data_IF_712374603679
#
_entry.id   IF_712374603679
#
_cell.length_a   1.000
_cell.length_b   1.000
_cell.length_c   1.000
_cell.angle_alpha   90.00
_cell.angle_beta   90.00
_cell.angle_gamma   90.00
#
_symmetry.space_group_name_H-M   'P 1'
#
loop_
_entity.id
_entity.type
_entity.pdbx_description
1 polymer ?
#
# COMPACT_ATOMS: atom_id res chain seq x y z
N UNK A 1 9.02 4.62 -1.95
CA UNK A 1 9.71 5.58 -3.13
C UNK A 1 9.13 6.41 -3.34
N UNK A 2 10.79 7.31 -2.49
CA UNK A 2 11.02 8.95 -1.81
C UNK A 2 10.50 9.92 -2.86
N UNK A 3 11.56 9.50 -4.12
CA UNK A 3 11.11 10.42 -5.62
C UNK A 3 11.34 9.14 -6.64
N UNK A 4 9.88 9.56 -7.34
CA UNK A 4 9.57 8.01 -8.73
C UNK A 4 10.18 8.68 -10.07
N UNK A 5 10.64 7.70 -10.33
CA UNK A 5 11.59 7.47 -12.12
C UNK A 5 9.88 7.73 -13.10
N UNK A 6 10.54 7.85 -14.51
CA UNK A 6 9.44 7.48 -15.17
C UNK A 6 8.16 6.60 -15.65
N UNK A 7 8.65 5.77 -14.79
CA UNK A 7 7.82 4.39 -15.21
C UNK A 7 6.80 4.33 -13.97
N UNK A 8 7.33 4.52 -12.96
CA UNK A 8 6.22 5.01 -12.04
C UNK A 8 5.17 5.55 -11.46
N UNK A 9 5.75 6.80 -11.79
CA UNK A 9 4.76 8.01 -12.51
C UNK A 9 3.91 7.97 -13.10
N UNK A 10 4.02 7.29 -14.17
CA UNK A 10 3.39 7.06 -15.56
C UNK A 10 2.05 6.04 -15.11
N UNK A 11 3.06 4.84 -14.50
CA UNK A 11 2.07 3.75 -14.15
C UNK A 11 0.80 4.41 -12.85
N UNK A 12 1.52 5.29 -12.31
CA UNK A 12 1.00 5.55 -11.05
C UNK A 12 -0.12 6.60 -11.30
N UNK A 13 0.36 7.45 -12.92
CA UNK A 13 -0.57 8.52 -13.04
C UNK A 13 -0.18 9.79 -11.81
N UNK A 14 0.95 9.91 -11.43
CA UNK A 14 1.01 11.01 -11.00
C UNK A 14 2.63 12.03 -11.28
N UNK A 15 3.09 13.09 -10.96
CA UNK A 15 3.96 13.97 -10.87
C UNK A 15 5.24 13.00 -10.68
N UNK A 16 5.88 12.93 -11.90
CA UNK A 16 6.86 13.12 -11.96
C UNK A 16 8.22 13.47 -10.70
N UNK A 17 8.68 12.45 -10.58
CA UNK A 17 9.18 12.48 -8.57
C UNK A 17 8.81 12.97 -7.27
N UNK A 18 6.87 13.03 -7.73
CA UNK A 18 6.51 12.36 -6.12
C UNK A 18 6.88 11.73 -5.36
N UNK A 19 6.75 11.57 -4.05
CA UNK A 19 7.07 10.43 -3.39
C UNK A 19 5.67 9.44 -2.90
N UNK A 20 6.21 8.24 -3.47
CA UNK A 20 4.54 7.15 -3.13
C UNK A 20 4.85 5.77 -2.20
N UNK A 21 4.11 5.55 -1.53
CA UNK A 21 4.45 4.16 -1.13
C UNK A 21 4.02 3.35 -1.86
N UNK A 22 4.58 2.01 -1.93
CA UNK A 22 4.11 0.90 -2.93
C UNK A 22 3.80 -0.52 -1.61
N UNK A 23 2.65 -0.45 -1.46
CA UNK A 23 2.54 -1.15 -0.65
C UNK A 23 2.03 -2.89 -1.35
N UNK A 24 2.69 -4.15 -1.17
CA UNK A 24 2.25 -5.82 -1.80
C UNK A 24 2.51 -6.46 -0.36
N UNK A 25 0.93 -7.38 -0.51
CA UNK A 25 1.08 -8.69 0.55
C UNK A 25 0.05 -9.66 -0.24
N UNK A 26 -0.11 -10.57 0.46
CA UNK A 26 -1.05 -11.87 -0.07
C UNK A 26 -2.99 -11.45 0.15
N UNK A 27 -4.02 -12.02 -0.66
CA UNK A 27 -5.03 -10.83 -1.03
C UNK A 27 -6.27 -10.63 0.43
N UNK A 28 -5.83 -11.48 1.50
CA UNK A 28 -6.66 -10.74 2.12
C UNK A 28 -5.79 -9.94 2.98
N UNK A 29 -4.72 -9.65 3.55
CA UNK A 29 -3.82 -9.40 4.26
C UNK A 29 -3.44 -7.85 3.13
N UNK A 30 -3.26 -7.47 2.09
CA UNK A 30 -3.43 -6.17 1.22
C UNK A 30 -4.39 -5.78 1.89
N UNK A 31 -5.79 -6.10 1.36
CA UNK A 31 -7.51 -5.42 1.19
C UNK A 31 -7.16 -4.96 2.79
N UNK A 32 -7.20 -5.41 3.87
CA UNK A 32 -6.80 -4.90 5.32
C UNK A 32 -5.65 -3.72 5.43
N UNK A 33 -4.45 -4.24 5.00
CA UNK A 33 -3.85 -3.40 5.00
C UNK A 33 -3.71 -1.67 3.91
N UNK A 34 -4.26 -1.93 3.16
CA UNK A 34 -4.58 -0.91 2.05
C UNK A 34 -5.67 0.02 2.93
N UNK A 35 -6.62 -0.27 3.95
CA UNK A 35 -7.25 0.43 4.22
C UNK A 35 -6.88 1.41 5.37
N UNK A 36 -6.01 0.26 6.24
CA UNK A 36 -5.51 0.58 7.37
C UNK A 36 -4.38 1.77 6.96
N UNK A 37 -3.80 1.97 6.21
CA UNK A 37 -3.01 2.80 5.46
C UNK A 37 -3.74 4.13 5.23
N UNK A 38 -4.28 3.98 4.52
CA UNK A 38 -5.23 4.69 3.98
C UNK A 38 -5.74 5.62 5.38
N UNK A 39 -6.37 4.84 6.31
CA UNK A 39 -6.66 5.63 7.91
C UNK A 39 -5.89 6.08 8.09
N UNK A 40 -4.58 5.69 8.37
CA UNK A 40 -3.47 6.10 9.51
C UNK A 40 -2.66 7.41 8.91
N UNK A 41 -2.83 8.06 7.41
CA UNK A 41 -2.06 8.96 6.67
C UNK A 41 -2.67 9.80 6.02
N UNK A 42 -2.52 11.00 5.62
CA UNK A 42 -2.62 11.58 4.20
C UNK A 42 -1.95 11.60 3.43
N UNK A 43 -2.58 10.45 2.43
CA UNK A 43 -2.26 9.91 1.65
C UNK A 43 -3.42 9.26 0.52
N UNK A 44 -3.52 9.42 -0.74
CA UNK A 44 -4.38 9.01 -1.74
C UNK A 44 -4.02 7.91 -2.52
N UNK A 45 -4.83 6.78 -3.06
CA UNK A 45 -5.06 5.49 -3.45
C UNK A 45 -4.67 5.86 -5.03
N UNK A 46 -3.71 5.87 -5.52
CA UNK A 46 -3.57 6.13 -7.24
C UNK A 46 -3.13 5.18 -7.86
N UNK A 47 -2.97 3.79 -7.46
CA UNK A 47 -3.44 2.65 -8.38
C UNK A 47 -4.12 1.58 -7.46
N UNK A 48 -4.57 0.71 -7.93
CA UNK A 48 -5.31 -0.43 -6.92
C UNK A 48 -5.05 -1.95 -7.97
N UNK A 49 -4.38 -3.15 -7.40
CA UNK A 49 -4.01 -4.00 -8.44
C UNK A 49 -5.16 -4.95 -7.57
N UNK A 50 -6.54 -5.22 -7.54
CA UNK A 50 -7.16 -6.44 -6.88
C UNK A 50 -6.71 -7.98 -7.14
N UNK A 51 -6.78 -8.62 -6.41
CA UNK A 51 -6.41 -9.69 -6.29
C UNK A 51 -7.06 -10.99 -7.28
N UNK A 52 -6.22 -12.02 -8.15
CA UNK A 52 -5.12 -12.24 -7.80
C UNK A 52 -4.21 -10.83 -8.95
N UNK A 53 -3.08 -10.78 -8.85
CA UNK A 53 -2.02 -10.56 -9.77
C UNK A 53 -1.08 -11.76 -10.18
N UNK A 54 -0.79 -11.87 -11.70
CA UNK A 54 0.01 -13.19 -11.12
C UNK A 54 1.03 -14.00 -10.86
N UNK A 55 1.07 -13.28 -9.45
CA UNK A 55 2.21 -13.92 -8.31
C UNK A 55 1.38 -14.38 -7.68
N UNK A 56 0.07 -14.08 -7.49
CA UNK A 56 -1.10 -14.74 -6.39
C UNK A 56 -1.13 -13.34 -5.18
N UNK A 57 -0.29 -12.39 -5.37
CA UNK A 57 -0.95 -11.08 -4.50
C UNK A 57 -1.89 -9.93 -5.04
N UNK A 58 -1.91 -8.97 -4.02
CA UNK A 58 -2.11 -7.87 -4.33
C UNK A 58 -1.79 -6.53 -4.10
N UNK A 59 -1.60 -5.46 -4.89
CA UNK A 59 -0.71 -4.39 -4.86
C UNK A 59 -1.75 -3.23 -4.48
N UNK A 60 -1.22 -1.82 -3.96
CA UNK A 60 -1.38 -0.60 -4.05
C UNK A 60 -0.15 0.50 -4.22
N UNK A 61 -0.60 1.31 -4.95
CA UNK A 61 0.18 2.93 -5.12
C UNK A 61 -0.64 3.73 -4.09
N UNK A 62 -0.02 4.43 -3.02
CA UNK A 62 -0.36 5.89 -2.59
C UNK A 62 0.48 6.58 -2.58
N UNK A 63 0.00 7.48 -3.17
CA UNK A 63 0.84 8.97 -3.03
C UNK A 63 0.74 10.06 -2.15
N UNK A 64 1.42 10.75 -1.59
CA UNK A 64 1.05 11.83 -0.70
C UNK A 64 2.35 12.39 -0.19
N UNK A 65 2.80 13.17 0.78
CA UNK A 65 4.37 13.53 1.27
C UNK A 65 4.83 12.70 1.55
N UNK A 66 6.52 12.90 1.56
CA UNK A 66 7.04 11.85 2.08
C UNK A 66 6.38 10.88 3.13
N UNK A 67 6.65 11.70 4.27
CA UNK A 67 6.05 11.69 5.73
C UNK A 67 5.23 10.57 5.58
N UNK A 68 4.03 11.22 5.04
CA UNK A 68 2.63 10.83 4.78
C UNK A 68 2.77 9.22 4.41
N UNK A 69 3.56 8.86 3.18
CA UNK A 69 3.53 7.57 2.52
C UNK A 69 4.37 6.31 3.42
N UNK A 70 5.81 7.11 4.79
CA UNK A 70 6.13 6.33 5.41
C UNK A 70 5.31 5.87 6.57
N UNK A 71 4.24 7.20 6.80
CA UNK A 71 3.00 6.24 7.51
C UNK A 71 2.41 5.30 7.40
N UNK A 72 1.66 5.46 6.35
CA UNK A 72 1.13 4.50 5.40
C UNK A 72 1.77 3.33 5.33
N UNK A 73 3.13 3.11 4.86
CA UNK A 73 4.04 1.79 5.05
C UNK A 73 3.91 1.21 6.15
N UNK A 74 3.99 2.14 8.03
CA UNK A 74 4.29 1.40 8.89
C UNK A 74 2.59 0.73 9.09
N UNK A 75 2.03 1.46 9.26
CA UNK A 75 0.16 0.73 9.10
C UNK A 75 0.29 0.04 8.49
N UNK A 76 0.57 -0.43 6.97
CA UNK A 76 0.26 -1.33 6.32
C UNK A 76 0.97 -2.59 6.81
N UNK A 77 2.29 -2.39 7.09
CA UNK A 77 3.26 -3.55 8.27
C UNK A 77 2.22 -3.73 9.29
N UNK A 78 2.07 -3.31 10.04
CA UNK A 78 1.04 -3.59 11.49
C UNK A 78 0.17 -4.19 11.43
N UNK A 79 -0.54 -3.92 9.93
CA UNK A 79 -1.81 -4.63 9.91
C UNK A 79 -1.94 -5.97 9.20
N UNK A 80 -0.50 -5.69 8.21
CA UNK A 80 -0.09 -7.60 7.77
C UNK A 80 0.57 -8.08 9.17
N UNK A 81 1.39 -7.64 9.68
CA UNK A 81 1.82 -8.70 10.56
C UNK A 81 0.84 -8.86 11.99
N UNK A 82 -0.35 -8.12 11.97
CA UNK A 82 -1.48 -8.73 13.23
C UNK A 82 -2.14 -10.09 12.49
N UNK A 83 -2.77 -9.93 11.05
CA UNK A 83 -2.78 -11.10 10.34
C UNK A 83 -2.38 -12.23 10.35
N UNK A 84 -0.99 -12.02 10.15
CA UNK A 84 0.21 -13.37 10.46
C UNK A 84 0.65 -13.93 11.64
N UNK A 85 -0.03 -13.28 12.27
CA UNK A 85 -0.02 -13.41 14.09
C UNK A 85 -1.51 -14.41 14.43
N UNK A 86 -2.53 -13.83 13.89
CA UNK A 86 -3.64 -14.07 14.25
C UNK A 86 -4.51 -14.44 12.87
N UNK A 87 -4.78 -15.00 12.21
CA UNK A 87 -5.24 -15.28 10.47
C UNK A 87 -7.16 -15.28 10.99
N UNK A 88 -7.47 -16.41 11.91
CA UNK A 88 -8.69 -16.32 12.48
C UNK A 88 -8.91 -15.87 13.63
N UNK A 89 -9.18 -14.50 14.23
CA UNK A 89 -10.32 -14.23 15.44
C UNK A 89 -11.11 -15.12 15.45
N UNK A 90 -10.94 -15.56 16.51
CA UNK A 90 -12.38 -15.83 17.54
C UNK A 90 -13.07 -15.23 18.24
N UNK A 91 -14.03 -14.90 18.32
CA UNK A 91 -14.79 -14.37 19.23
C UNK A 91 -14.83 -14.39 20.70
#
# INVERSE_FOLDING_TARGET
VSRTGSYLSSTAGITLGDPMAYLVAPPLEATYGIDAALKSADVQLVTYVPPPSETNYSAAFLTGSQAACKAACNAFTDAVLEIARNPIQRA
#
